data_IF_950556870744
#
_entry.id   IF_950556870744
#
_cell.length_a   1.000
_cell.length_b   1.000
_cell.length_c   1.000
_cell.angle_alpha   90.00
_cell.angle_beta   90.00
_cell.angle_gamma   90.00
#
_symmetry.space_group_name_H-M   'P 1'
#
loop_
_entity.id
_entity.type
_entity.pdbx_description
1 polymer ?
#
# COMPACT_ATOMS: atom_id res chain seq x y z
N UNK A 1 -24.15 -29.24 35.33
CA UNK A 1 -24.56 -27.63 36.22
C UNK A 1 -23.10 -27.17 35.77
N UNK A 2 -21.86 -27.39 36.54
CA UNK A 2 -20.12 -26.73 35.95
C UNK A 2 -20.56 -25.88 34.15
N UNK A 3 -20.76 -27.33 33.46
CA UNK A 3 -20.85 -27.01 31.98
C UNK A 3 -21.17 -25.92 31.44
N UNK A 4 -22.46 -25.89 32.08
CA UNK A 4 -23.66 -24.98 31.48
C UNK A 4 -23.47 -23.65 31.95
N UNK A 5 -22.89 -22.92 33.39
CA UNK A 5 -22.12 -21.65 34.05
C UNK A 5 -21.28 -21.48 32.99
N UNK A 6 -19.97 -22.33 32.55
CA UNK A 6 -18.94 -21.95 31.89
C UNK A 6 -19.68 -21.78 30.57
N UNK A 7 -20.45 -22.03 29.65
CA UNK A 7 -20.65 -21.60 28.66
C UNK A 7 -21.56 -20.28 28.47
N UNK A 8 -22.19 -19.97 29.42
CA UNK A 8 -23.07 -18.72 30.10
C UNK A 8 -21.99 -17.78 29.90
N UNK A 9 -20.84 -18.05 30.82
CA UNK A 9 -20.01 -16.84 30.91
C UNK A 9 -18.99 -16.54 29.51
N UNK A 10 -18.81 -17.90 28.42
CA UNK A 10 -18.37 -17.22 27.41
C UNK A 10 -19.12 -16.99 27.00
N UNK A 11 -20.07 -17.07 26.52
CA UNK A 11 -21.53 -16.08 25.91
C UNK A 11 -21.60 -14.69 26.07
N UNK A 12 -21.62 -14.72 27.57
CA UNK A 12 -21.54 -13.45 28.30
C UNK A 12 -20.26 -12.67 27.77
N UNK A 13 -18.78 -13.08 27.56
CA UNK A 13 -17.72 -12.60 26.89
C UNK A 13 -17.64 -12.18 25.49
N UNK A 14 -18.48 -12.97 24.63
CA UNK A 14 -18.21 -12.85 23.59
C UNK A 14 -19.42 -11.49 23.38
N UNK A 15 -20.37 -11.71 23.52
CA UNK A 15 -21.63 -10.56 23.39
C UNK A 15 -20.75 -8.98 23.95
N UNK A 16 -20.29 -9.02 25.08
CA UNK A 16 -19.27 -7.89 25.45
C UNK A 16 -18.24 -7.22 24.44
N UNK A 17 -17.81 -8.18 23.91
CA UNK A 17 -16.75 -8.21 22.70
C UNK A 17 -17.29 -7.93 21.36
N UNK A 18 -18.18 -8.34 21.13
CA UNK A 18 -19.00 -7.77 19.71
C UNK A 18 -19.45 -6.64 19.79
N UNK A 19 -20.25 -6.02 21.69
CA UNK A 19 -20.84 -4.81 21.21
C UNK A 19 -19.96 -3.75 20.87
N UNK A 20 -18.18 -3.69 20.51
CA UNK A 20 -17.92 -2.32 20.64
C UNK A 20 -17.51 -2.52 18.88
N UNK A 21 -17.35 -3.22 18.35
CA UNK A 21 -16.85 -3.09 16.53
C UNK A 21 -17.16 -4.98 15.81
N UNK A 22 -17.25 -4.75 14.51
CA UNK A 22 -17.23 -6.01 13.79
C UNK A 22 -16.17 -7.05 14.02
N UNK A 23 -16.39 -7.88 14.82
CA UNK A 23 -15.02 -9.16 14.89
C UNK A 23 -15.62 -10.37 14.04
N UNK A 24 -14.23 -10.83 13.32
CA UNK A 24 -14.07 -12.57 12.54
C UNK A 24 -14.60 -13.68 13.79
N UNK A 25 -14.77 -14.40 13.39
CA UNK A 25 -15.05 -15.55 14.06
C UNK A 25 -13.50 -16.02 15.09
N UNK A 26 -12.48 -15.77 13.93
CA UNK A 26 -11.00 -15.85 14.83
C UNK A 26 -10.66 -15.16 15.87
N UNK A 27 -10.77 -14.08 15.20
CA UNK A 27 -10.92 -13.18 17.16
C UNK A 27 -11.96 -13.24 18.02
N UNK A 28 -12.77 -13.77 17.63
CA UNK A 28 -14.15 -13.82 18.86
C UNK A 28 -13.09 -15.32 19.40
N UNK A 29 -12.76 -16.56 19.12
CA UNK A 29 -12.44 -17.50 19.38
C UNK A 29 -10.80 -17.57 20.21
N UNK A 30 -10.18 -16.49 19.42
CA UNK A 30 -8.73 -16.19 20.39
C UNK A 30 -9.43 -15.41 21.48
N UNK A 31 -10.08 -14.56 21.70
CA UNK A 31 -10.49 -13.80 22.56
C UNK A 31 -11.38 -14.77 23.96
N UNK A 32 -11.96 -15.88 23.34
CA UNK A 32 -12.27 -16.76 24.45
C UNK A 32 -11.46 -17.50 25.19
N UNK A 33 -10.32 -17.65 24.27
CA UNK A 33 -9.87 -19.25 24.33
C UNK A 33 -8.39 -18.26 25.84
N UNK A 34 -8.47 -17.06 25.46
CA UNK A 34 -7.90 -16.65 26.15
C UNK A 34 -8.37 -16.68 28.42
N UNK A 35 -9.47 -17.18 28.43
CA UNK A 35 -10.43 -17.60 30.01
C UNK A 35 -10.79 -18.86 29.79
N UNK A 36 -10.55 -19.67 28.94
CA UNK A 36 -11.68 -21.62 29.05
C UNK A 36 -10.20 -21.68 27.84
N UNK A 37 -9.97 -23.07 28.45
CA UNK A 37 -9.18 -24.10 27.66
C UNK A 37 -9.82 -25.09 27.10
N UNK A 38 -11.06 -24.70 27.13
CA UNK A 38 -12.01 -26.05 25.99
C UNK A 38 -12.46 -25.21 24.88
N UNK A 39 -11.33 -26.32 23.62
CA UNK A 39 -12.23 -26.21 22.29
C UNK A 39 -13.39 -26.10 21.95
N UNK A 40 -13.85 -27.35 22.24
CA UNK A 40 -15.73 -27.47 22.18
C UNK A 40 -16.70 -26.83 22.60
N UNK A 41 -16.32 -26.24 24.07
CA UNK A 41 -17.41 -25.31 24.43
C UNK A 41 -17.09 -23.74 23.76
N UNK A 42 -16.01 -23.68 23.48
CA UNK A 42 -15.77 -22.56 22.24
C UNK A 42 -16.33 -22.22 21.39
N UNK A 43 -16.59 -23.52 20.33
CA UNK A 43 -17.32 -23.88 18.78
C UNK A 43 -19.03 -23.80 19.18
N UNK A 44 -19.24 -24.41 20.52
CA UNK A 44 -20.60 -24.53 20.62
C UNK A 44 -20.99 -22.84 20.61
N UNK A 45 -20.49 -21.82 21.50
CA UNK A 45 -20.44 -20.30 21.61
C UNK A 45 -21.07 -19.72 20.56
N UNK A 46 -19.35 -20.18 19.53
CA UNK A 46 -19.16 -19.69 18.34
C UNK A 46 -20.65 -19.95 17.13
N UNK A 47 -20.91 -21.14 17.26
CA UNK A 47 -21.80 -21.57 16.32
C UNK A 47 -23.46 -21.16 16.97
N UNK A 48 -23.77 -21.02 18.18
CA UNK A 48 -24.20 -20.11 18.46
C UNK A 48 -24.56 -18.50 18.35
N UNK A 49 -23.20 -17.94 18.18
CA UNK A 49 -23.47 -16.15 18.10
C UNK A 49 -23.62 -16.50 16.20
N UNK A 50 -22.93 -17.19 15.52
CA UNK A 50 -23.62 -17.66 14.24
C UNK A 50 -25.04 -17.31 14.20
N UNK A 51 -25.33 -18.45 14.38
CA UNK A 51 -26.74 -18.78 14.14
C UNK A 51 -27.64 -17.30 14.69
N UNK A 52 -27.18 -16.39 15.76
CA UNK A 52 -27.91 -15.34 15.84
C UNK A 52 -27.55 -14.70 15.22
N UNK A 53 -26.57 -14.35 14.04
CA UNK A 53 -25.72 -13.56 12.90
C UNK A 53 -24.89 -12.69 13.64
N UNK A 54 -24.52 -12.81 14.95
CA UNK A 54 -23.34 -11.49 15.85
C UNK A 54 -22.30 -11.95 15.14
N UNK A 55 -22.10 -12.92 14.50
CA UNK A 55 -20.25 -13.14 13.83
C UNK A 55 -20.90 -13.77 12.81
N UNK A 56 -20.06 -12.82 11.72
CA UNK A 56 -20.42 -13.56 10.52
C UNK A 56 -19.54 -12.87 9.62
N UNK A 57 -18.34 -13.77 9.20
CA UNK A 57 -17.01 -13.55 8.72
C UNK A 57 -17.05 -12.98 7.09
N UNK A 58 -18.55 -13.25 6.03
CA UNK A 58 -18.47 -12.49 4.95
C UNK A 58 -18.99 -10.87 5.18
N UNK A 59 -19.90 -11.05 6.03
CA UNK A 59 -20.09 -9.46 6.46
C UNK A 59 -19.00 -8.60 6.90
N UNK A 60 -18.58 -8.76 7.80
CA UNK A 60 -17.15 -8.33 8.09
C UNK A 60 -15.97 -7.96 7.04
N UNK A 61 -16.13 -8.91 6.31
CA UNK A 61 -15.13 -8.43 4.55
C UNK A 61 -15.72 -7.76 3.73
N UNK A 62 -17.36 -7.61 3.60
CA UNK A 62 -17.95 -6.62 3.18
C UNK A 62 -18.21 -5.54 3.68
N UNK A 63 -17.87 -5.38 4.80
CA UNK A 63 -17.97 -4.16 5.81
C UNK A 63 -16.16 -3.47 5.77
N UNK A 64 -15.26 -4.12 5.40
CA UNK A 64 -13.87 -4.03 5.70
C UNK A 64 -13.71 -3.44 4.20
N UNK A 65 -14.05 -3.94 3.05
CA UNK A 65 -13.43 -3.70 1.95
C UNK A 65 -14.31 -1.96 1.20
N UNK A 66 -15.40 -2.34 2.00
CA UNK A 66 -16.52 -0.74 1.73
C UNK A 66 -15.54 0.82 2.94
N UNK A 67 -14.95 0.11 3.49
CA UNK A 67 -14.34 1.17 4.57
C UNK A 67 -12.81 1.12 3.75
N UNK A 68 -12.11 0.48 3.17
CA UNK A 68 -10.94 0.63 2.65
C UNK A 68 -11.14 1.89 1.68
N UNK A 69 -12.10 0.72 0.57
CA UNK A 69 -12.17 1.70 -0.76
C UNK A 69 -12.66 2.94 -0.90
N UNK A 70 -13.67 3.75 0.29
CA UNK A 70 -13.82 4.26 0.66
C UNK A 70 -12.82 5.24 1.42
N UNK A 71 -11.44 5.33 1.85
CA UNK A 71 -10.39 5.80 2.13
C UNK A 71 -9.43 6.13 1.32
N UNK A 72 -9.60 5.72 -0.15
CA UNK A 72 -8.92 5.88 -1.45
C UNK A 72 -7.42 5.80 -1.46
N UNK A 73 -6.84 4.92 -0.44
CA UNK A 73 -5.69 4.82 -0.20
C UNK A 73 -4.74 3.13 -0.47
N UNK A 74 -6.00 2.49 -0.74
CA UNK A 74 -5.02 0.74 -0.98
C UNK A 74 -5.67 0.18 -2.02
N UNK A 75 -4.93 -0.84 -2.72
CA UNK A 75 -5.83 -1.45 -3.63
C UNK A 75 -5.95 -3.26 -3.02
N UNK A 76 -6.70 -3.68 -3.78
CA UNK A 76 -7.11 -4.99 -3.71
C UNK A 76 -6.49 -6.43 -2.77
N UNK A 77 -5.08 -6.52 -2.99
CA UNK A 77 -4.25 -6.91 -2.52
C UNK A 77 -4.13 -7.07 -0.88
N UNK A 78 -3.76 -5.51 -0.96
CA UNK A 78 -3.64 -5.20 0.87
C UNK A 78 -5.10 -5.62 1.64
N UNK A 79 -6.01 -5.27 0.69
CA UNK A 79 -7.40 -5.76 1.52
C UNK A 79 -7.32 -6.96 1.87
N UNK A 80 -6.99 -8.11 0.82
CA UNK A 80 -6.69 -9.90 1.01
C UNK A 80 -6.20 -10.37 1.84
N UNK A 81 -4.92 -9.62 2.15
CA UNK A 81 -3.64 -9.81 2.99
C UNK A 81 -4.48 -9.46 4.61
N UNK A 82 -5.37 -8.31 4.40
CA UNK A 82 -6.07 -8.11 5.94
C UNK A 82 -6.65 -8.89 6.13
N UNK A 83 -7.56 -9.48 5.13
CA UNK A 83 -8.37 -9.96 5.58
C UNK A 83 -8.64 -11.61 6.10
N UNK A 84 -6.76 -12.01 5.17
CA UNK A 84 -6.33 -13.59 5.12
C UNK A 84 -5.87 -13.38 6.60
N UNK A 85 -4.93 -12.53 7.21
CA UNK A 85 -4.40 -12.46 8.81
C UNK A 85 -5.68 -12.07 9.67
N UNK A 86 -6.87 -11.55 9.23
CA UNK A 86 -8.08 -12.30 10.19
C UNK A 86 -8.32 -13.31 9.86
N UNK A 87 -7.76 -14.46 9.25
CA UNK A 87 -8.82 -15.36 8.70
C UNK A 87 -10.11 -15.74 7.96
N UNK A 88 -10.41 -14.89 7.86
CA UNK A 88 -11.95 -14.65 6.31
C UNK A 88 -11.35 -15.79 5.54
N UNK A 89 -12.45 -16.23 5.35
CA UNK A 89 -12.66 -17.34 3.82
C UNK A 89 -11.81 -16.95 2.93
N UNK A 90 -11.08 -17.52 1.63
CA UNK A 90 -10.72 -16.71 0.45
C UNK A 90 -12.11 -16.08 -0.80
N UNK A 91 -13.30 -17.50 -0.39
CA UNK A 91 -14.26 -17.13 -1.21
C UNK A 91 -15.26 -15.92 -0.72
N UNK A 92 -15.13 -15.41 0.47
CA UNK A 92 -15.65 -14.64 1.03
C UNK A 92 -15.00 -13.08 0.91
N UNK A 93 -13.72 -13.27 0.83
CA UNK A 93 -12.89 -12.22 0.67
C UNK A 93 -13.38 -11.73 -1.03
N UNK A 94 -12.99 -12.88 -2.10
CA UNK A 94 -13.16 -12.58 -3.39
C UNK A 94 -14.54 -12.22 -4.17
N UNK A 95 -15.65 -12.71 -3.00
CA UNK A 95 -17.05 -12.19 -3.41
C UNK A 95 -17.55 -10.90 -2.73
N UNK A 96 -16.28 -10.55 -1.75
CA UNK A 96 -16.49 -9.10 -1.24
C UNK A 96 -15.77 -7.62 -2.18
N UNK A 97 -14.17 -8.29 -2.72
CA UNK A 97 -14.27 -7.17 -3.51
C UNK A 97 -14.47 -7.19 -5.43
N UNK A 98 -15.25 -8.43 -5.41
CA UNK A 98 -15.75 -8.48 -6.57
C UNK A 98 -17.32 -7.56 -6.63
N UNK A 99 -17.53 -7.57 -5.70
CA UNK A 99 -19.08 -6.73 -5.29
C UNK A 99 -18.47 -5.14 -4.66
N UNK A 100 -17.66 -5.27 -4.47
CA UNK A 100 -17.38 -3.58 -3.81
C UNK A 100 -15.92 -2.74 -4.43
N UNK A 101 -15.37 -3.35 -5.10
CA UNK A 101 -14.17 -2.85 -5.18
C UNK A 101 -14.15 -3.22 -7.09
N UNK A 102 -15.35 -3.29 -7.78
CA UNK A 102 -14.53 -3.46 -9.38
C UNK A 102 -13.14 -2.76 -9.83
N UNK A 103 -12.88 -3.23 -11.23
CA UNK A 103 -11.93 -3.15 -11.60
C UNK A 103 -11.14 -1.26 -12.29
N UNK A 104 -12.34 -1.01 -12.46
CA UNK A 104 -12.59 0.50 -13.00
C UNK A 104 -12.32 1.23 -11.32
N UNK A 105 -12.97 1.02 -10.53
CA UNK A 105 -12.38 1.71 -9.26
C UNK A 105 -11.12 1.31 -8.51
N UNK A 106 -10.44 0.35 -8.85
CA UNK A 106 -9.50 0.22 -8.48
C UNK A 106 -8.08 1.21 -9.68
N UNK A 107 -8.56 1.17 -10.96
CA UNK A 107 -7.56 2.01 -11.54
C UNK A 107 -7.74 3.39 -11.33
N UNK A 108 -9.09 3.87 -10.99
CA UNK A 108 -9.44 5.43 -10.39
C UNK A 108 -8.75 5.48 -8.94
N UNK A 109 -8.95 4.63 -8.31
CA UNK A 109 -8.17 5.03 -7.08
C UNK A 109 -6.71 4.79 -7.13
N UNK A 110 -6.08 4.05 -7.83
CA UNK A 110 -4.65 4.18 -8.23
C UNK A 110 -3.86 5.34 -8.66
N UNK A 111 -5.03 6.10 -9.93
CA UNK A 111 -4.63 6.91 -10.50
C UNK A 111 -4.64 8.16 -9.49
N UNK A 112 -5.30 8.01 -8.35
CA UNK A 112 -5.77 9.40 -7.23
C UNK A 112 -4.06 9.24 -6.45
N UNK A 113 -4.07 8.03 -6.24
CA UNK A 113 -3.02 7.60 -5.27
C UNK A 113 -1.32 8.29 -5.79
N UNK A 114 -1.19 7.89 -7.04
CA UNK A 114 -0.27 8.23 -8.08
C UNK A 114 -0.31 9.65 -7.83
N UNK A 115 -1.12 10.65 -8.63
CA UNK A 115 -0.88 11.56 -8.62
C UNK A 115 -0.32 12.62 -7.27
N UNK A 116 -1.13 12.39 -6.51
CA UNK A 116 -0.26 13.11 -4.82
C UNK A 116 0.96 12.59 -4.64
N UNK A 117 1.29 11.44 -5.22
CA UNK A 117 2.98 10.75 -4.74
C UNK A 117 3.76 11.80 -5.57
N UNK A 118 3.33 11.72 -7.36
CA UNK A 118 4.04 12.40 -8.24
C UNK A 118 4.32 14.26 -7.73
N UNK A 119 3.18 14.42 -7.29
CA UNK A 119 3.10 15.92 -6.59
C UNK A 119 4.13 15.94 -5.53
N UNK A 120 4.54 15.19 -4.29
CA UNK A 120 5.38 15.59 -4.07
C UNK A 120 7.56 14.98 -4.11
N UNK A 121 7.31 14.19 -5.47
CA UNK A 121 8.64 13.95 -5.99
C UNK A 121 9.11 14.80 -7.37
N UNK A 122 8.74 16.74 -6.97
CA UNK A 122 9.26 17.42 -7.92
C UNK A 122 11.09 17.75 -7.74
N UNK A 123 11.77 17.25 -7.28
CA UNK A 123 13.36 17.36 -6.70
C UNK A 123 13.85 16.04 -7.48
N UNK A 124 13.13 15.14 -7.79
CA UNK A 124 13.22 13.75 -8.36
C UNK A 124 13.61 13.88 -9.89
N UNK A 125 14.32 13.19 -10.96
CA UNK A 125 13.86 13.16 -12.53
C UNK A 125 12.52 12.40 -12.13
N UNK A 126 11.82 12.16 -13.32
CA UNK A 126 10.49 11.89 -14.22
C UNK A 126 10.56 10.37 -14.13
N UNK A 127 11.54 9.91 -14.70
CA UNK A 127 11.80 8.43 -14.24
C UNK A 127 11.92 7.74 -12.73
N UNK A 128 12.64 8.56 -12.40
CA UNK A 128 12.80 8.57 -10.90
C UNK A 128 11.14 8.45 -9.74
N UNK A 129 10.53 9.16 -10.19
CA UNK A 129 9.14 9.99 -9.50
C UNK A 129 8.42 8.94 -10.07
N UNK A 130 8.51 8.35 -11.27
CA UNK A 130 7.20 7.13 -11.88
C UNK A 130 7.89 5.62 -10.76
N UNK A 131 8.96 5.82 -11.16
CA UNK A 131 9.56 4.61 -10.23
C UNK A 131 9.07 4.24 -8.91
N UNK A 132 8.92 5.69 -7.86
CA UNK A 132 9.18 5.38 -6.67
C UNK A 132 7.44 5.38 -6.66
N UNK A 133 6.36 5.79 -7.90
CA UNK A 133 5.07 5.68 -7.82
C UNK A 133 4.41 4.34 -7.61
N UNK A 134 5.14 4.03 -8.70
CA UNK A 134 4.79 2.05 -9.39
C UNK A 134 5.37 1.64 -7.74
N UNK A 135 6.48 1.64 -7.24
CA UNK A 135 6.79 1.17 -6.16
C UNK A 135 5.95 0.78 -4.74
N UNK A 136 5.27 2.16 -4.50
CA UNK A 136 4.50 2.64 -3.25
C UNK A 136 3.03 2.05 -3.90
N UNK A 137 2.61 2.13 -5.50
CA UNK A 137 1.25 1.61 -5.51
C UNK A 137 1.15 0.15 -5.32
N UNK A 138 2.29 -0.55 -5.97
CA UNK A 138 2.76 -2.23 -4.87
C UNK A 138 2.42 -2.24 -3.58
N UNK A 139 3.43 -1.55 -2.80
CA UNK A 139 3.12 -1.79 -1.57
C UNK A 139 1.97 -1.15 -1.01
N UNK A 140 0.89 -0.73 -1.47
CA UNK A 140 -0.41 -0.27 -1.31
C UNK A 140 -1.43 -1.55 -1.83
N UNK A 141 -0.85 -2.48 -2.11
CA UNK A 141 -1.66 -3.88 -2.80
C UNK A 141 -2.21 -3.21 -4.28
N UNK A 142 -2.03 -2.32 -4.77
CA UNK A 142 -2.55 -1.90 -6.56
C UNK A 142 -1.83 -3.38 -7.45
N UNK A 143 -2.61 -4.11 -7.87
CA UNK A 143 -1.69 -5.28 -8.85
C UNK A 143 -1.03 -4.88 -9.96
N UNK A 144 0.20 -5.54 -10.26
CA UNK A 144 1.76 -4.97 -10.95
C UNK A 144 0.39 -4.96 -12.44
N UNK A 145 -0.35 -5.87 -12.93
CA UNK A 145 -0.99 -5.70 -14.12
C UNK A 145 -1.73 -4.38 -14.34
N UNK A 146 -1.87 -3.67 -13.31
CA UNK A 146 -2.60 -2.57 -13.53
C UNK A 146 -2.17 -1.19 -13.28
N UNK A 147 -0.35 -1.48 -13.09
CA UNK A 147 0.22 -0.08 -12.82
C UNK A 147 0.52 0.49 -13.80
N UNK A 148 0.72 -0.05 -15.28
CA UNK A 148 0.48 0.66 -16.50
C UNK A 148 -0.42 1.63 -16.60
N UNK A 149 -1.91 0.79 -16.77
CA UNK A 149 -3.02 1.37 -17.43
C UNK A 149 -3.00 2.82 -16.19
N UNK A 150 -2.81 2.54 -14.81
CA UNK A 150 -2.67 3.73 -14.02
C UNK A 150 -2.15 4.91 -14.16
N UNK A 151 -0.57 4.43 -14.65
CA UNK A 151 0.01 5.54 -14.66
C UNK A 151 -0.25 6.19 -16.99
N UNK A 152 -0.49 5.61 -17.47
CA UNK A 152 -1.68 6.29 -18.52
C UNK A 152 -1.95 7.25 -18.64
N UNK A 153 -2.77 6.99 -17.29
CA UNK A 153 -3.88 8.28 -17.17
C UNK A 153 -3.63 9.25 -16.42
N UNK A 154 -2.20 9.24 -15.88
CA UNK A 154 -1.45 10.83 -15.58
C UNK A 154 -0.30 11.15 -16.65
N UNK A 155 -1.12 13.10 -16.94
CA UNK A 155 -0.13 13.19 -17.46
C UNK A 155 1.19 13.78 -17.24
N UNK A 156 2.38 13.20 -17.87
CA UNK A 156 3.78 13.26 -16.93
C UNK A 156 4.57 14.45 -18.14
N UNK A 157 4.14 15.02 -19.22
CA UNK A 157 5.01 15.47 -19.99
C UNK A 157 5.47 16.62 -19.98
N UNK A 158 4.82 17.30 -18.61
CA UNK A 158 5.69 18.51 -18.07
C UNK A 158 7.12 18.16 -16.87
N UNK A 159 6.98 16.64 -16.72
CA UNK A 159 8.17 16.55 -15.72
C UNK A 159 9.20 16.04 -16.76
N UNK A 160 9.04 15.85 -17.76
CA UNK A 160 10.23 15.36 -18.50
C UNK A 160 10.89 16.89 -19.29
N UNK A 161 10.19 18.28 -18.93
CA UNK A 161 10.82 19.15 -19.22
C UNK A 161 11.14 19.77 -18.00
N UNK A 162 10.51 19.55 -16.90
CA UNK A 162 11.21 20.14 -15.80
C UNK A 162 12.48 19.07 -15.34
N UNK A 163 12.83 17.97 -15.37
CA UNK A 163 13.88 17.07 -15.46
C UNK A 163 14.81 17.25 -15.96
N UNK A 164 15.16 17.90 -17.06
CA UNK A 164 16.21 18.25 -18.35
C UNK A 164 17.09 19.77 -16.97
N UNK A 165 16.07 20.59 -16.68
CA UNK A 165 16.61 21.42 -16.26
C UNK A 165 17.14 21.45 -14.56
N UNK A 166 16.20 20.79 -13.77
CA UNK A 166 16.82 20.43 -12.33
C UNK A 166 18.50 19.31 -12.63
N UNK A 167 18.55 18.28 -13.21
CA UNK A 167 19.59 17.80 -13.49
C UNK A 167 21.05 18.80 -14.09
N UNK A 168 20.63 19.59 -14.81
CA UNK A 168 22.06 20.39 -15.35
C UNK A 168 22.03 21.69 -13.96
N UNK A 169 20.35 22.05 -13.05
CA UNK A 169 21.02 23.01 -11.82
C UNK A 169 21.89 22.02 -10.78
N UNK A 170 21.50 20.84 -11.01
CA UNK A 170 21.99 19.85 -9.70
C UNK A 170 23.69 19.82 -10.28
N UNK A 171 23.78 19.07 -11.35
CA UNK A 171 25.09 19.37 -12.25
C UNK A 171 26.07 19.97 -11.91
N UNK A 172 25.52 21.52 -12.32
CA UNK A 172 26.51 22.28 -12.22
C UNK A 172 26.29 22.98 -10.83
N UNK A 173 26.01 22.73 -9.94
CA UNK A 173 25.97 23.03 -8.39
C UNK A 173 27.20 21.92 -8.09
N UNK A 174 27.48 20.47 -8.44
CA UNK A 174 28.16 19.72 -8.16
C UNK A 174 29.40 20.04 -8.69
N UNK A 175 29.66 20.39 -9.82
CA UNK A 175 30.67 20.52 -10.82
C UNK A 175 31.50 21.75 -10.40
N UNK A 176 30.45 22.79 -9.94
CA UNK A 176 31.05 24.18 -9.39
C UNK A 176 31.80 23.89 -8.21
N UNK A 177 31.27 23.06 -7.23
CA UNK A 177 31.65 22.66 -5.49
C UNK A 177 32.93 21.49 -5.85
N UNK A 178 33.53 20.93 -6.82
CA UNK A 178 34.32 20.08 -7.08
C UNK A 178 35.28 20.90 -7.97
N UNK A 179 35.07 22.04 -8.61
CA UNK A 179 36.01 22.83 -9.54
C UNK A 179 38.02 23.08 -8.79
N UNK A 180 37.95 23.22 -7.85
CA UNK A 180 39.38 22.92 -7.51
C UNK A 180 39.96 21.23 -7.98
N UNK A 181 39.65 20.68 -8.32
CA UNK A 181 40.35 18.93 -8.42
C UNK A 181 40.47 19.20 -10.09
N UNK A 182 41.14 18.45 -10.49
CA UNK A 182 41.38 18.01 -12.07
C UNK A 182 40.03 18.00 -13.00
N UNK A 183 40.17 18.08 -13.72
CA UNK A 183 39.16 17.79 -14.88
C UNK A 183 38.66 16.49 -14.80
N UNK A 184 39.47 15.51 -14.96
CA UNK A 184 38.77 13.99 -15.03
C UNK A 184 38.22 13.75 -13.37
N UNK A 185 39.04 14.20 -12.53
CA UNK A 185 38.09 14.30 -10.95
C UNK A 185 36.96 14.89 -10.92
N UNK A 186 37.29 16.42 -11.13
CA UNK A 186 35.78 17.07 -11.05
C UNK A 186 34.59 16.06 -11.80
N UNK A 187 34.92 15.66 -12.96
CA UNK A 187 33.80 14.98 -13.88
C UNK A 187 33.09 13.59 -12.96
N UNK A 188 34.30 12.93 -12.41
CA UNK A 188 34.38 11.11 -11.77
C UNK A 188 33.45 12.07 -10.32
N UNK A 189 33.76 12.97 -9.60
CA UNK A 189 33.31 13.38 -8.57
C UNK A 189 31.94 13.77 -8.62
N UNK A 190 31.40 14.98 -9.77
CA UNK A 190 30.50 15.08 -9.95
C UNK A 190 29.34 14.08 -10.61
N UNK A 191 29.83 13.09 -11.75
CA UNK A 191 28.76 11.91 -11.84
C UNK A 191 28.84 11.04 -10.48
N UNK A 192 29.63 10.78 -9.72
CA UNK A 192 29.36 9.74 -8.67
C UNK A 192 28.05 10.83 -7.50
N UNK A 193 28.38 12.21 -7.59
CA UNK A 193 27.49 12.66 -6.65
C UNK A 193 25.91 12.75 -7.13
N UNK A 194 26.01 13.14 -8.68
CA UNK A 194 24.52 12.73 -9.30
C UNK A 194 24.01 11.44 -9.20
N UNK A 195 24.71 10.37 -9.52
CA UNK A 195 24.49 9.02 -9.01
C UNK A 195 23.98 8.47 -7.93
N UNK A 196 24.68 9.08 -6.68
CA UNK A 196 23.92 9.02 -5.16
C UNK A 196 22.64 9.38 -5.09
N UNK A 197 22.81 10.94 -6.36
CA UNK A 197 20.87 11.73 -5.88
C UNK A 197 19.93 11.00 -6.97
N UNK A 198 20.48 9.94 -7.31
CA UNK A 198 19.33 8.83 -8.23
C UNK A 198 19.19 9.13 -9.53
N UNK A 199 20.07 10.03 -10.16
CA UNK A 199 20.10 9.96 -11.47
C UNK A 199 20.51 8.86 -12.62
N UNK A 200 19.77 8.59 -13.36
CA UNK A 200 20.14 7.83 -14.49
C UNK A 200 21.76 7.84 -14.62
N UNK A 201 22.34 6.75 -15.47
CA UNK A 201 23.76 7.17 -16.12
C UNK A 201 23.62 8.46 -17.57
N UNK A 202 22.40 7.55 -17.71
CA UNK A 202 22.43 8.46 -19.27
C UNK A 202 22.01 9.74 -19.43
N UNK A 203 20.95 9.93 -18.09
CA UNK A 203 20.75 11.37 -17.85
C UNK A 203 22.30 12.32 -17.65
N UNK A 204 22.84 11.70 -16.67
CA UNK A 204 23.68 11.67 -15.83
C UNK A 204 25.09 12.20 -16.86
N UNK A 205 25.41 11.45 -17.72
CA UNK A 205 26.13 11.51 -19.15
C UNK A 205 25.64 13.20 -19.82
N UNK A 206 24.65 13.00 -20.53
CA UNK A 206 24.55 14.36 -21.25
C UNK A 206 24.49 15.64 -20.60
N UNK A 207 24.29 15.60 -18.93
CA UNK A 207 24.26 16.77 -18.31
C UNK A 207 25.81 17.35 -18.14
N UNK A 208 26.73 16.34 -17.56
CA UNK A 208 28.16 16.47 -18.00
C UNK A 208 28.72 16.98 -19.55
N UNK A 209 28.40 15.99 -20.64
CA UNK A 209 28.75 16.85 -21.61
C UNK A 209 28.92 18.22 -22.15
N UNK A 210 27.56 18.71 -21.45
CA UNK A 210 26.59 20.26 -21.83
C UNK A 210 27.65 21.04 -21.01
N UNK A 211 28.23 20.92 -19.69
CA UNK A 211 29.19 21.28 -18.97
C UNK A 211 30.76 21.58 -18.95
N UNK A 212 31.19 20.47 -20.03
CA UNK A 212 32.23 20.05 -20.49
C UNK A 212 32.60 20.77 -21.65
N UNK A 213 31.51 21.27 -22.16
CA UNK A 213 31.28 22.00 -24.03
C UNK A 213 31.35 23.60 -23.50
N UNK A 214 30.77 24.06 -22.70
CA UNK A 214 30.52 25.76 -22.08
C UNK A 214 31.57 25.98 -21.17
#
# INVERSE_FOLDING_TARGET
MRLADDLSKLHSRALNYLAHNLRTVYEVRTKLAEIADDPDAIDQVIAQLADQRLVDDGKYAESYVRTVVREEKNGPDWIRQHLKDKHVNSDDIEAALDRYFPADEVIRIGVGVAQKQLKSHHNDSAKMAINKTKNLLMRRGFPYSDLDQVMDQIDTDGMVEQDQELIDKVAEKYWRKYAKLDHYEQQQKTKQALFRKGFLMDDITSALERLSEG
#
